data_IF_178652942600
#
_entry.id   IF_178652942600
#
_cell.length_a   1.000
_cell.length_b   1.000
_cell.length_c   1.000
_cell.angle_alpha   90.00
_cell.angle_beta   90.00
_cell.angle_gamma   90.00
#
_symmetry.space_group_name_H-M   'P 1'
#
loop_
_entity.id
_entity.type
_entity.pdbx_description
1 polymer ?
#
# COMPACT_ATOMS: atom_id res chain seq x y z
N UNK A 1 -23.95 -18.09 -6.78
CA UNK A 1 -22.60 -18.22 -7.00
C UNK A 1 -21.43 -17.59 -6.93
N UNK A 2 -20.87 -17.28 -6.09
CA UNK A 2 -20.07 -16.40 -6.18
C UNK A 2 -18.90 -16.19 -7.20
N UNK A 3 -18.66 -15.64 -8.02
CA UNK A 3 -17.81 -16.02 -8.90
C UNK A 3 -16.51 -15.26 -7.97
N UNK A 4 -15.42 -15.88 -8.00
CA UNK A 4 -13.89 -16.14 -7.19
C UNK A 4 -13.36 -15.02 -8.56
N UNK A 5 -13.53 -13.89 -8.66
CA UNK A 5 -12.74 -13.05 -9.49
C UNK A 5 -11.24 -13.20 -8.72
N UNK A 6 -10.43 -14.22 -9.44
CA UNK A 6 -8.89 -14.43 -9.22
C UNK A 6 -8.50 -12.68 -9.31
N UNK A 7 -7.71 -12.55 -7.55
CA UNK A 7 -7.06 -11.02 -7.94
C UNK A 7 -6.23 -10.87 -9.47
N UNK A 8 -6.90 -9.77 -10.17
CA UNK A 8 -5.40 -9.68 -11.27
C UNK A 8 -4.63 -8.88 -11.20
N UNK A 9 -3.81 -8.88 -9.71
CA UNK A 9 -2.46 -8.53 -9.15
C UNK A 9 -1.45 -10.02 -9.77
N UNK A 10 -1.10 -10.20 -11.13
CA UNK A 10 -0.23 -11.17 -11.38
C UNK A 10 1.38 -11.00 -10.94
N UNK A 11 2.28 -11.68 -10.45
CA UNK A 11 3.44 -11.72 -10.68
C UNK A 11 3.87 -11.00 -11.72
N UNK A 12 3.91 -10.75 -13.45
CA UNK A 12 4.31 -9.52 -14.09
C UNK A 12 3.88 -8.23 -13.60
N UNK A 13 2.56 -8.21 -13.11
CA UNK A 13 2.17 -7.16 -13.07
C UNK A 13 2.78 -6.17 -11.72
N UNK A 14 3.09 -7.29 -10.41
CA UNK A 14 3.56 -6.92 -9.19
C UNK A 14 4.98 -5.97 -10.10
N UNK A 15 5.41 -6.78 -10.73
CA UNK A 15 7.53 -6.35 -10.88
C UNK A 15 6.71 -4.65 -11.57
N UNK A 16 6.07 -4.09 -12.33
CA UNK A 16 5.98 -3.45 -13.01
C UNK A 16 5.39 -2.14 -12.01
N UNK A 17 5.11 -2.36 -10.82
CA UNK A 17 5.20 -1.22 -9.97
C UNK A 17 6.19 0.12 -9.66
N UNK A 18 6.26 0.49 -9.01
CA UNK A 18 7.38 1.88 -8.80
C UNK A 18 7.59 1.66 -6.98
N UNK A 19 8.61 1.73 -7.10
CA UNK A 19 9.35 2.11 -5.87
C UNK A 19 9.40 3.35 -4.91
N UNK A 20 9.48 3.25 -3.93
CA UNK A 20 8.59 4.49 -3.38
C UNK A 20 9.46 5.67 -3.89
N UNK A 21 10.35 6.06 -4.04
CA UNK A 21 10.85 7.10 -4.88
C UNK A 21 10.36 7.50 -5.68
N UNK A 22 10.27 6.28 -6.61
CA UNK A 22 9.46 6.74 -8.43
C UNK A 22 7.97 7.40 -7.98
N UNK A 23 7.61 7.15 -6.99
CA UNK A 23 6.03 7.26 -6.70
C UNK A 23 6.11 9.06 -5.99
N UNK A 24 6.70 9.22 -5.39
CA UNK A 24 7.47 10.30 -4.70
C UNK A 24 7.61 11.54 -5.39
N UNK A 25 8.50 11.11 -6.77
CA UNK A 25 8.94 12.22 -7.71
C UNK A 25 7.64 12.19 -8.74
N UNK A 26 6.79 11.56 -8.62
CA UNK A 26 5.70 11.93 -9.73
C UNK A 26 4.10 12.11 -9.24
N UNK A 27 4.69 12.41 -7.50
CA UNK A 27 3.35 13.23 -6.89
C UNK A 27 3.33 14.30 -7.29
N UNK A 28 1.60 14.94 -7.78
CA UNK A 28 1.57 16.24 -8.35
C UNK A 28 0.90 16.95 -7.04
N UNK A 29 -0.40 16.58 -6.63
CA UNK A 29 -1.21 17.51 -5.30
C UNK A 29 -0.80 17.47 -4.17
N UNK A 30 -0.45 16.34 -3.70
CA UNK A 30 0.17 16.72 -2.31
C UNK A 30 1.61 16.09 -1.91
N UNK A 31 2.66 16.89 -2.57
CA UNK A 31 4.08 16.34 -1.94
C UNK A 31 4.49 16.32 -1.29
N UNK A 32 4.15 17.76 -1.10
CA UNK A 32 5.10 18.31 0.49
C UNK A 32 4.78 17.81 1.56
N UNK A 33 3.37 17.91 2.02
CA UNK A 33 2.43 17.04 3.27
C UNK A 33 3.18 15.49 3.39
N UNK A 34 3.03 14.66 2.48
CA UNK A 34 3.56 13.49 2.11
C UNK A 34 5.42 13.04 2.32
N UNK A 35 6.06 14.04 1.89
CA UNK A 35 7.43 13.62 1.88
C UNK A 35 7.92 14.52 2.87
N UNK A 36 7.22 15.33 3.60
CA UNK A 36 7.25 15.54 5.57
C UNK A 36 7.32 13.99 6.46
N UNK A 37 5.81 13.94 6.13
CA UNK A 37 5.36 12.95 7.10
C UNK A 37 6.30 11.17 6.77
N UNK A 38 7.00 11.18 5.08
CA UNK A 38 7.94 10.01 5.02
C UNK A 38 9.62 10.45 5.73
N UNK A 39 9.58 11.63 5.30
CA UNK A 39 11.18 12.05 6.29
C UNK A 39 10.89 12.13 7.54
N UNK A 40 9.69 12.37 8.44
CA UNK A 40 9.98 12.36 9.85
C UNK A 40 9.10 11.39 10.66
N UNK A 41 8.86 10.45 9.74
CA UNK A 41 8.09 9.46 10.64
C UNK A 41 9.00 8.35 11.33
N UNK A 42 9.02 8.14 12.59
CA UNK A 42 10.19 7.08 13.01
C UNK A 42 9.59 5.52 13.06
N UNK A 43 9.43 4.72 12.43
CA UNK A 43 9.75 3.35 12.23
C UNK A 43 9.80 2.32 13.71
N UNK A 44 9.01 2.35 14.83
CA UNK A 44 9.42 1.63 16.02
C UNK A 44 10.59 0.04 15.44
N UNK A 45 11.77 -0.04 16.23
CA UNK A 45 12.16 -1.04 16.00
C UNK A 45 11.20 -2.21 16.47
N UNK A 46 10.68 -2.42 17.46
CA UNK A 46 10.09 -3.55 17.26
C UNK A 46 8.92 -3.72 16.32
N UNK A 47 7.98 -2.92 15.51
CA UNK A 47 7.70 -3.01 14.03
C UNK A 47 9.07 -3.39 13.32
N UNK A 48 9.39 -3.47 13.24
CA UNK A 48 11.20 -4.08 11.87
C UNK A 48 11.26 -5.46 12.04
N UNK A 49 11.09 -5.71 13.94
CA UNK A 49 11.98 -7.07 14.14
C UNK A 49 10.81 -7.76 14.06
N UNK A 50 9.41 -7.48 13.93
CA UNK A 50 7.96 -8.31 13.59
C UNK A 50 8.49 -8.82 12.35
N UNK A 51 8.72 -8.13 11.20
CA UNK A 51 8.78 -8.16 9.58
C UNK A 51 10.21 -8.77 9.46
N UNK A 52 11.58 -8.36 10.36
CA UNK A 52 12.37 -9.22 9.86
C UNK A 52 12.29 -10.22 10.97
N UNK A 53 11.96 -11.00 11.38
CA UNK A 53 11.41 -12.39 12.07
C UNK A 53 10.81 -13.43 11.18
N UNK A 54 10.41 -12.68 10.17
CA UNK A 54 9.66 -13.49 9.29
C UNK A 54 10.58 -14.68 8.31
N UNK A 55 10.55 -15.67 8.49
CA UNK A 55 10.96 -16.91 7.70
C UNK A 55 11.27 -16.52 6.17
N UNK A 56 10.46 -15.51 5.47
CA UNK A 56 10.14 -15.57 3.86
C UNK A 56 9.77 -14.40 3.45
N UNK A 57 10.41 -13.61 2.98
CA UNK A 57 10.09 -11.93 2.60
C UNK A 57 8.41 -12.17 2.10
N UNK A 58 7.62 -11.03 2.54
CA UNK A 58 6.23 -10.96 1.58
C UNK A 58 6.33 -9.89 0.92
N UNK A 59 5.59 -9.95 -0.26
CA UNK A 59 4.97 -9.12 -1.12
C UNK A 59 4.06 -7.66 -0.72
N UNK A 60 4.33 -6.28 -0.72
CA UNK A 60 2.96 -5.37 -0.24
C UNK A 60 3.43 -4.60 -1.68
N UNK A 61 1.71 -4.57 -2.33
CA UNK A 61 1.48 -3.49 -3.24
C UNK A 61 0.24 -2.54 -2.91
N UNK A 62 1.32 -1.45 -3.07
CA UNK A 62 0.32 0.04 -2.19
C UNK A 62 -0.58 0.35 -3.39
N UNK A 63 -1.40 0.60 -3.63
CA UNK A 63 -2.55 1.05 -4.67
C UNK A 63 -2.77 2.91 -3.67
N UNK A 64 -2.22 3.92 -4.33
CA UNK A 64 -2.18 5.33 -3.73
C UNK A 64 -2.66 6.23 -4.74
N UNK A 65 -3.55 7.31 -4.39
CA UNK A 65 -3.93 8.78 -5.26
C UNK A 65 -2.90 9.75 -4.62
N UNK A 66 -2.86 10.17 -5.35
CA UNK A 66 -2.39 11.84 -4.75
C UNK A 66 -3.06 13.02 -4.01
N UNK A 67 -4.28 13.25 -4.65
CA UNK A 67 -5.02 13.82 -4.11
C UNK A 67 -6.23 13.50 -3.15
N UNK A 68 -6.17 11.99 -2.54
CA UNK A 68 -6.75 11.31 -1.16
C UNK A 68 -5.80 11.85 -0.13
N UNK A 69 -6.70 12.38 0.62
CA UNK A 69 -6.53 13.07 2.35
C UNK A 69 -5.79 12.17 3.13
N UNK A 70 -6.55 11.07 3.04
CA UNK A 70 -6.33 9.70 3.88
C UNK A 70 -4.90 8.91 3.14
N UNK A 71 -4.60 8.57 2.09
CA UNK A 71 -3.88 8.38 1.49
C UNK A 71 -2.46 9.04 1.30
N UNK A 72 -2.60 10.62 1.49
CA UNK A 72 -1.68 11.44 1.93
C UNK A 72 -0.62 11.27 2.96
N UNK A 73 -2.01 10.66 3.81
CA UNK A 73 -1.27 10.68 5.26
C UNK A 73 -0.85 9.77 5.96
N UNK A 74 -1.23 8.54 5.34
CA UNK A 74 -1.26 7.17 5.28
C UNK A 74 0.02 6.47 4.51
N UNK A 75 -0.07 6.66 3.58
CA UNK A 75 0.90 6.17 2.83
C UNK A 75 2.39 6.20 3.21
N UNK A 76 2.69 7.38 3.07
CA UNK A 76 4.29 7.66 3.65
C UNK A 76 4.90 6.69 4.63
N UNK A 77 4.05 6.64 5.82
CA UNK A 77 4.23 5.54 7.24
C UNK A 77 4.53 4.15 6.35
N UNK A 78 3.60 3.81 5.66
CA UNK A 78 3.44 2.06 5.51
C UNK A 78 4.92 2.28 4.40
N UNK A 79 5.19 3.26 3.54
CA UNK A 79 6.17 2.86 2.59
C UNK A 79 7.53 3.01 3.34
N UNK A 80 7.60 3.77 4.10
CA UNK A 80 8.78 3.98 5.06
C UNK A 80 9.35 2.88 6.10
N UNK A 81 7.95 2.09 6.81
CA UNK A 81 7.87 0.80 7.24
C UNK A 81 8.51 -0.03 6.13
N UNK A 82 7.83 -0.02 5.03
CA UNK A 82 8.66 -1.14 4.29
C UNK A 82 9.86 -0.92 3.71
N UNK A 83 10.13 -0.05 3.21
CA UNK A 83 11.73 1.11 3.23
C UNK A 83 12.26 0.19 4.28
N UNK A 84 12.19 0.29 5.32
CA UNK A 84 13.51 -0.32 6.60
C UNK A 84 13.03 -1.55 6.85
N UNK A 85 12.54 -2.67 6.19
CA UNK A 85 12.04 -3.65 6.79
C UNK A 85 12.75 -4.46 5.18
N UNK A 86 13.80 -5.12 4.97
CA UNK A 86 14.49 -5.84 4.27
C UNK A 86 13.30 -7.00 4.01
N UNK A 87 12.78 -7.52 4.72
CA UNK A 87 11.85 -9.00 4.37
C UNK A 87 10.52 -8.54 3.62
N UNK A 88 10.26 -7.12 3.35
CA UNK A 88 9.02 -6.32 2.87
C UNK A 88 9.17 -6.29 1.48
N UNK A 89 9.03 -6.66 0.12
CA UNK A 89 9.18 -6.38 -1.20
C UNK A 89 8.17 -5.58 -1.35
N UNK A 90 8.30 -4.18 -1.58
CA UNK A 90 7.77 -3.68 -1.89
C UNK A 90 7.34 -2.60 -3.55
N UNK A 91 6.19 -2.39 -3.46
CA UNK A 91 5.61 -2.11 -5.26
C UNK A 91 4.28 -1.20 -5.15
N UNK A 92 4.86 0.28 -5.70
CA UNK A 92 3.43 1.36 -5.18
C UNK A 92 2.55 1.45 -6.84
N UNK A 93 1.53 1.70 -6.99
CA UNK A 93 0.69 1.89 -8.09
C UNK A 93 0.15 3.20 -7.76
N UNK A 94 -0.29 4.16 -8.79
CA UNK A 94 -0.81 5.07 -8.70
C UNK A 94 -1.84 4.30 -9.42
N UNK A 95 -3.31 4.97 -8.43
CA UNK A 95 -4.69 4.22 -8.72
C UNK A 95 -5.26 4.57 -9.62
N UNK A 96 -5.10 5.83 -10.47
CA UNK A 96 -5.87 5.97 -11.59
C UNK A 96 -5.36 5.93 -12.65
N UNK A 97 -4.26 5.56 -12.78
CA UNK A 97 -3.09 4.30 -13.74
C UNK A 97 -3.90 2.92 -14.09
N UNK A 98 -4.04 2.77 -12.56
CA UNK A 98 -4.22 0.83 -12.45
C UNK A 98 -6.22 1.25 -11.93
N UNK A 99 -6.57 1.49 -12.58
CA UNK A 99 -7.99 1.94 -12.27
C UNK A 99 -9.10 0.83 -11.98
N UNK A 100 -8.73 -0.36 -13.06
CA UNK A 100 -9.38 -1.47 -13.07
C UNK A 100 -9.12 -2.54 -12.00
N UNK A 101 -7.76 -2.39 -11.72
CA UNK A 101 -6.46 -3.35 -10.95
C UNK A 101 -7.30 -3.20 -9.67
N UNK A 102 -7.17 -1.56 -9.21
CA UNK A 102 -7.44 -1.51 -8.08
C UNK A 102 -8.88 -1.57 -7.67
N UNK A 103 -9.63 -0.96 -8.07
CA UNK A 103 -11.32 -1.77 -7.98
C UNK A 103 -11.12 -3.37 -8.28
N UNK A 104 -11.21 -3.99 -8.94
CA UNK A 104 -11.00 -5.45 -8.48
C UNK A 104 -10.91 -5.77 -7.34
N UNK A 105 -9.82 -5.50 -6.64
CA UNK A 105 -9.43 -5.60 -5.25
C UNK A 105 -10.38 -5.48 -4.18
N UNK A 106 -11.36 -4.22 -4.66
CA UNK A 106 -12.18 -3.55 -3.81
C UNK A 106 -13.50 -4.28 -3.58
N UNK A 107 -14.31 -4.50 -2.37
CA UNK A 107 -15.64 -4.54 -2.55
C UNK A 107 -16.37 -3.90 -3.61
N UNK A 108 -17.26 -4.21 -4.03
CA UNK A 108 -18.05 -3.20 -5.29
C UNK A 108 -18.33 -2.23 -4.98
N UNK A 109 -19.05 -1.71 -3.72
CA UNK A 109 -19.67 -0.50 -2.82
C UNK A 109 -18.47 0.35 -2.25
N UNK A 110 -16.96 0.03 -2.57
CA UNK A 110 -16.41 0.75 -2.54
C UNK A 110 -14.97 0.93 -3.48
N UNK A 111 -15.71 0.68 -4.79
CA UNK A 111 -14.57 1.36 -5.64
C UNK A 111 -14.37 2.86 -5.76
N UNK A 112 -13.12 2.76 -6.31
CA UNK A 112 -12.20 3.99 -5.77
C UNK A 112 -11.78 4.49 -5.25
N UNK A 113 -11.99 3.39 -3.36
CA UNK A 113 -11.34 3.78 -2.52
C UNK A 113 -10.31 3.69 -2.04
N UNK A 114 -9.02 4.68 -1.95
CA UNK A 114 -7.56 4.62 -1.22
C UNK A 114 -7.10 4.78 0.18
N UNK A 115 -6.14 4.84 0.07
CA UNK A 115 -5.24 3.65 0.05
C UNK A 115 -5.35 2.30 0.10
N UNK A 116 -4.89 1.37 -0.92
CA UNK A 116 -5.02 -0.34 -0.91
C UNK A 116 -3.91 -0.84 -0.69
N UNK A 117 -4.17 -1.15 0.45
CA UNK A 117 -2.50 -2.38 0.91
C UNK A 117 -2.90 -3.43 0.32
N UNK A 118 -2.08 -4.40 0.16
CA UNK A 118 -2.49 -6.04 -0.49
C UNK A 118 -0.62 -6.42 -0.31
N UNK A 119 -0.87 -7.32 1.11
CA UNK A 119 -0.05 -8.28 1.22
C UNK A 119 -0.23 -10.06 0.75
N UNK A 120 1.15 -10.03 0.32
CA UNK A 120 0.87 -11.66 -0.68
C UNK A 120 2.17 -11.97 -0.25
N UNK A 121 2.10 -13.49 0.36
CA UNK A 121 3.31 -14.68 -0.17
C UNK A 121 4.22 -14.19 -1.23
N UNK A 122 5.40 -15.11 -1.27
CA UNK A 122 6.33 -15.09 -2.64
C UNK A 122 5.74 -15.55 -3.74
N UNK A 123 4.44 -16.66 -3.58
CA UNK A 123 3.75 -17.17 -4.93
C UNK A 123 2.46 -16.20 -5.37
N UNK A 124 2.13 -15.06 -4.79
CA UNK A 124 1.41 -14.15 -5.26
C UNK A 124 0.24 -14.53 -4.42
N UNK A 125 -0.71 -15.41 -3.38
CA UNK A 125 -0.87 -15.43 -2.86
C UNK A 125 -1.63 -14.36 -1.74
N UNK A 126 -2.93 -13.85 -1.94
CA UNK A 126 -3.16 -13.07 -1.13
C UNK A 126 -3.44 -13.03 0.21
N UNK A 127 -2.88 -12.77 1.18
CA UNK A 127 -3.04 -12.82 2.68
C UNK A 127 -3.91 -11.59 3.26
N UNK A 128 -3.73 -10.84 3.36
CA UNK A 128 -4.27 -9.96 3.50
C UNK A 128 -4.55 -8.60 2.77
N UNK A 129 -5.68 -7.68 3.22
CA UNK A 129 -6.04 -7.07 2.33
C UNK A 129 -6.38 -5.50 3.21
N UNK A 130 -6.03 -4.26 3.52
CA UNK A 130 -6.25 -2.84 4.18
C UNK A 130 -6.44 -2.26 3.53
N UNK A 131 -7.62 -1.65 3.63
CA UNK A 131 -8.61 -0.43 3.26
C UNK A 131 -8.50 0.48 4.47
N UNK A 132 -7.77 1.60 4.39
CA UNK A 132 -8.19 2.81 5.39
C UNK A 132 -9.16 3.84 4.67
N UNK A 133 -10.13 4.04 5.68
CA UNK A 133 -10.94 5.13 5.39
C UNK A 133 -10.50 5.79 7.16
N UNK A 134 -10.26 6.97 6.61
CA UNK A 134 -9.66 8.22 8.34
C UNK A 134 -10.59 7.99 9.34
N UNK A 135 -11.77 7.27 9.09
CA UNK A 135 -12.61 7.42 9.98
C UNK A 135 -12.95 6.56 10.96
N UNK A 136 -11.60 5.58 11.68
CA UNK A 136 -11.75 4.53 12.64
C UNK A 136 -10.42 4.73 13.33
N UNK A 137 -10.01 5.82 13.42
CA UNK A 137 -8.22 6.05 13.78
C UNK A 137 -8.80 7.57 14.78
N UNK A 138 -9.75 7.51 15.03
CA UNK A 138 -10.25 9.03 16.19
C UNK A 138 -11.70 8.90 17.10
N UNK A 139 -11.77 7.63 17.93
CA UNK A 139 -12.70 7.38 18.67
C UNK A 139 -12.59 6.70 20.03
N UNK A 140 -11.12 7.03 20.46
CA UNK A 140 -11.39 5.96 21.71
C UNK A 140 -11.84 7.14 23.22
N UNK A 141 -13.17 7.58 23.17
CA UNK A 141 -13.40 8.05 24.31
C UNK A 141 -15.25 7.86 24.65
#
# INVERSE_FOLDING_TARGET
MASTRGTQLTQEKFIQGMTTQQYIDQIKVNKDPFVSIYETVQVPLESLNLFNALSEPIKLAVFTADWCGDAMSTTPVILKLADKAPNIILQVFNRDDELELSNSLLPEHRAGTVPIFVVMDQDMNQKVRFIETANSLGAEH
#
